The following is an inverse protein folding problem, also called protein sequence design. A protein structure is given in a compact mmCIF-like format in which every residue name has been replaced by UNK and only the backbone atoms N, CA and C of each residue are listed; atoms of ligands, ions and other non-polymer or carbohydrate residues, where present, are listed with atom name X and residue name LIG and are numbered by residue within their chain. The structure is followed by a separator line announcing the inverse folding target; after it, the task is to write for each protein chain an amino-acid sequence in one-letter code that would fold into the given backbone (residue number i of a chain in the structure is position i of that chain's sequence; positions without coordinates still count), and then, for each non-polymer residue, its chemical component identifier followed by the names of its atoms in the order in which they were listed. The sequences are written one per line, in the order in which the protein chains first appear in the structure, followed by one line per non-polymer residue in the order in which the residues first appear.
data_IF_423390521725
#
_entry.id   IF_423390521725
#
_cell.length_a   1.000
_cell.length_b   1.000
_cell.length_c   1.000
_cell.angle_alpha   90.00
_cell.angle_beta   90.00
_cell.angle_gamma   90.00
#
_symmetry.space_group_name_H-M   'P 1'
#
loop_
_entity.id
_entity.type
_entity.pdbx_description
1 polymer ?
#
# COMPACT_ATOMS: atom_id res chain seq x y z
N UNK A 1 -24.83 -3.45 4.79
CA UNK A 1 -23.80 -2.91 5.17
C UNK A 1 -22.75 -4.22 5.16
N UNK A 2 -21.65 -4.02 4.37
CA UNK A 2 -20.68 -4.97 4.69
C UNK A 2 -20.02 -4.99 5.51
N UNK A 3 -20.49 -6.16 6.88
CA UNK A 3 -20.04 -6.68 7.80
C UNK A 3 -18.10 -6.57 7.87
N UNK A 4 -17.59 -5.61 8.80
CA UNK A 4 -16.04 -5.19 8.59
C UNK A 4 -15.14 -6.42 8.97
N UNK A 5 -14.62 -6.92 8.15
CA UNK A 5 -13.20 -8.33 8.90
C UNK A 5 -13.16 -8.26 9.95
N UNK A 6 -13.09 -7.03 10.78
CA UNK A 6 -13.13 -6.52 12.74
C UNK A 6 -14.45 -7.57 13.22
N UNK A 7 -15.54 -7.27 12.32
CA UNK A 7 -17.02 -8.15 12.69
C UNK A 7 -16.69 -9.21 13.28
N UNK A 8 -16.72 -9.93 11.97
CA UNK A 8 -16.42 -11.02 11.64
C UNK A 8 -15.43 -11.78 12.17
N UNK A 9 -14.46 -10.86 12.89
CA UNK A 9 -13.22 -11.81 13.68
C UNK A 9 -13.60 -12.20 14.98
N UNK A 10 -14.37 -11.11 15.82
CA UNK A 10 -15.27 -11.00 16.50
C UNK A 10 -16.32 -12.24 16.92
N UNK A 11 -16.90 -12.10 15.77
CA UNK A 11 -18.11 -12.91 15.78
C UNK A 11 -17.69 -14.31 15.64
N UNK A 12 -16.29 -14.60 15.02
CA UNK A 12 -15.70 -16.09 15.34
C UNK A 12 -15.04 -15.98 17.43
N UNK A 13 -14.70 -15.20 17.30
CA UNK A 13 -14.12 -15.72 19.11
C UNK A 13 -15.17 -15.69 20.01
N UNK A 14 -16.34 -15.19 19.33
CA UNK A 14 -17.55 -15.43 20.19
C UNK A 14 -18.27 -16.62 19.75
N UNK A 15 -18.36 -17.69 19.05
CA UNK A 15 -18.91 -18.96 18.72
C UNK A 15 -17.89 -19.73 20.01
N UNK A 16 -18.75 -20.56 19.64
CA UNK A 16 -18.54 -21.98 20.63
C UNK A 16 -17.17 -22.65 19.94
N UNK A 17 -16.23 -23.51 20.68
CA UNK A 17 -14.81 -23.97 20.66
C UNK A 17 -15.30 -24.90 19.03
N UNK A 18 -16.09 -25.62 19.19
CA UNK A 18 -16.61 -26.39 18.34
C UNK A 18 -16.97 -26.00 16.56
N UNK A 19 -17.50 -24.71 16.96
CA UNK A 19 -17.86 -24.07 15.36
C UNK A 19 -16.67 -23.19 15.20
N UNK A 20 -15.68 -22.98 16.38
CA UNK A 20 -14.95 -21.93 15.88
C UNK A 20 -13.77 -22.34 14.41
N UNK A 21 -13.82 -23.59 14.30
CA UNK A 21 -12.77 -24.65 13.31
C UNK A 21 -13.56 -24.53 12.03
N UNK A 22 -14.71 -24.55 11.79
CA UNK A 22 -14.91 -24.15 10.37
C UNK A 22 -15.93 -22.93 10.46
N UNK A 23 -16.00 -21.53 11.14
CA UNK A 23 -15.86 -20.46 11.06
C UNK A 23 -14.44 -19.76 10.76
N UNK A 24 -13.42 -20.69 10.87
CA UNK A 24 -11.95 -19.89 10.80
C UNK A 24 -12.24 -20.18 9.27
N UNK A 25 -12.27 -21.84 8.41
CA UNK A 25 -12.18 -22.55 7.71
C UNK A 25 -13.35 -21.90 6.59
N UNK A 26 -13.88 -20.96 6.82
CA UNK A 26 -15.09 -20.45 6.08
C UNK A 26 -14.62 -19.26 5.94
N UNK A 27 -14.00 -18.61 6.81
CA UNK A 27 -13.42 -16.94 6.78
C UNK A 27 -12.32 -17.43 5.57
N UNK A 28 -11.34 -18.07 5.72
CA UNK A 28 -9.95 -18.06 4.72
C UNK A 28 -10.62 -18.53 3.58
N UNK A 29 -11.78 -19.41 3.00
CA UNK A 29 -11.66 -20.21 1.85
C UNK A 29 -12.53 -18.81 1.10
N UNK A 30 -13.52 -18.19 1.80
CA UNK A 30 -14.09 -16.93 1.30
C UNK A 30 -13.44 -16.06 0.37
N UNK A 31 -12.39 -15.83 1.11
CA UNK A 31 -11.52 -14.72 1.00
C UNK A 31 -10.32 -15.67 0.48
N UNK A 32 -10.35 -15.95 -0.36
CA UNK A 32 -9.27 -16.53 -1.51
C UNK A 32 -9.04 -16.06 -2.80
N UNK A 33 -9.88 -15.32 -2.80
CA UNK A 33 -9.71 -14.29 -4.07
C UNK A 33 -9.18 -12.91 -3.52
N UNK A 34 -9.10 -12.68 -2.26
CA UNK A 34 -8.21 -11.67 -2.07
C UNK A 34 -7.08 -11.85 -2.08
N UNK A 35 -6.45 -13.22 -1.07
CA UNK A 35 -5.55 -13.94 -1.26
C UNK A 35 -4.57 -14.03 -2.38
N UNK A 36 -4.90 -14.03 -3.39
CA UNK A 36 -4.68 -14.43 -4.75
C UNK A 36 -4.44 -13.13 -5.22
N UNK A 37 -4.93 -12.12 -5.56
CA UNK A 37 -4.78 -10.88 -5.57
C UNK A 37 -3.86 -9.57 -4.80
N UNK A 38 -3.75 -10.34 -3.85
CA UNK A 38 -2.46 -9.75 -2.56
C UNK A 38 -1.11 -10.85 -2.98
N UNK A 39 -0.99 -12.26 -3.47
CA UNK A 39 -0.27 -12.76 -4.33
C UNK A 39 0.68 -12.50 -5.47
N UNK A 40 -0.72 -11.95 -6.07
CA UNK A 40 -0.30 -11.52 -7.67
C UNK A 40 0.27 -10.33 -7.54
N UNK A 41 -0.07 -9.23 -6.49
CA UNK A 41 0.52 -8.17 -6.15
C UNK A 41 2.15 -7.89 -6.11
N UNK A 42 2.22 -8.85 -5.17
CA UNK A 42 3.68 -9.20 -4.54
C UNK A 42 4.22 -9.45 -5.33
N UNK A 43 3.74 -10.68 -6.67
CA UNK A 43 4.85 -11.33 -7.72
C UNK A 43 5.13 -9.96 -8.43
N UNK A 44 4.63 -9.10 -9.25
CA UNK A 44 4.54 -7.69 -9.31
C UNK A 44 5.91 -6.91 -8.65
N UNK A 45 5.63 -7.06 -7.36
CA UNK A 45 6.32 -5.61 -6.45
C UNK A 45 7.68 -6.54 -6.44
N UNK A 46 7.55 -7.80 -6.35
CA UNK A 46 9.19 -8.78 -6.45
C UNK A 46 10.05 -8.29 -8.06
N UNK A 47 9.33 -8.26 -9.05
CA UNK A 47 9.87 -8.71 -10.32
C UNK A 47 10.02 -10.44 -10.71
N UNK A 48 8.91 -10.75 -10.06
CA UNK A 48 8.39 -12.43 -10.63
C UNK A 48 7.79 -12.75 -11.16
N UNK A 49 7.70 -13.49 -11.88
CA UNK A 49 6.76 -14.58 -13.03
C UNK A 49 5.47 -14.94 -11.93
N UNK A 50 3.87 -14.15 -12.15
CA UNK A 50 2.80 -14.84 -11.80
C UNK A 50 2.98 -16.63 -12.35
N UNK A 51 3.21 -16.73 -13.29
CA UNK A 51 3.05 -18.41 -14.00
C UNK A 51 3.59 -18.98 -13.29
N UNK A 52 5.18 -18.85 -12.24
CA UNK A 52 5.72 -19.59 -11.67
C UNK A 52 5.86 -19.28 -10.04
N UNK A 53 5.26 -18.26 -9.75
CA UNK A 53 5.14 -18.24 -8.03
C UNK A 53 3.71 -17.55 -7.61
N UNK A 54 2.40 -17.32 -8.66
CA UNK A 54 1.33 -16.84 -8.14
C UNK A 54 0.93 -18.26 -7.48
N UNK A 55 0.40 -19.32 -7.41
CA UNK A 55 -0.33 -19.76 -6.95
C UNK A 55 0.92 -20.17 -4.81
N UNK A 56 2.07 -20.01 -5.16
CA UNK A 56 3.15 -20.47 -4.04
C UNK A 56 2.78 -19.01 -3.09
N UNK A 57 2.84 -17.78 -3.45
CA UNK A 57 1.99 -16.77 -2.64
C UNK A 57 1.09 -16.35 -2.81
N UNK A 58 -0.03 -16.95 -3.10
CA UNK A 58 -1.16 -16.90 -2.59
C UNK A 58 -1.55 -18.09 -1.33
N UNK A 59 -0.93 -19.31 -1.24
CA UNK A 59 -0.35 -20.47 -0.65
C UNK A 59 0.25 -19.53 0.81
N UNK A 60 1.33 -18.67 0.46
CA UNK A 60 2.02 -17.84 1.89
C UNK A 60 0.72 -16.89 2.49
N UNK A 61 0.34 -15.82 1.59
CA UNK A 61 -0.47 -15.14 2.13
C UNK A 61 -1.85 -15.55 2.68
N UNK A 62 -2.26 -17.30 2.78
CA UNK A 62 -3.48 -17.39 3.13
C UNK A 62 -2.75 -18.34 4.08
N UNK A 63 -1.75 -18.68 4.58
CA UNK A 63 -0.78 -19.36 5.46
C UNK A 63 -0.64 -18.17 6.71
N UNK A 64 -0.29 -16.83 6.23
CA UNK A 64 0.05 -15.70 7.08
C UNK A 64 -1.27 -15.28 7.75
N UNK A 65 -2.41 -15.01 6.97
CA UNK A 65 -3.88 -14.90 7.68
C UNK A 65 -4.38 -15.38 8.49
N UNK A 66 -4.23 -16.89 8.33
CA UNK A 66 -4.60 -17.95 9.06
C UNK A 66 -3.85 -17.85 10.63
N UNK A 67 -2.40 -17.77 10.29
CA UNK A 67 -1.82 -17.44 11.82
C UNK A 67 -2.00 -16.09 12.83
N UNK A 68 -2.76 -14.68 12.06
CA UNK A 68 -2.97 -13.45 11.99
C UNK A 68 -4.17 -13.60 12.51
N UNK A 69 -4.85 -14.25 11.71
CA UNK A 69 -6.72 -14.75 12.52
C UNK A 69 -6.59 -15.35 14.14
N UNK A 70 -5.68 -16.19 14.34
CA UNK A 70 -5.15 -17.05 15.32
C UNK A 70 -5.14 -16.35 16.66
N UNK A 71 -3.90 -15.62 16.07
CA UNK A 71 -3.74 -14.49 17.03
C UNK A 71 -4.40 -13.50 17.61
N UNK A 72 -5.17 -12.91 16.75
CA UNK A 72 -6.17 -11.90 16.95
C UNK A 72 -7.47 -12.60 17.93
N UNK A 73 -7.82 -14.01 17.71
CA UNK A 73 -8.45 -14.87 18.05
C UNK A 73 -7.94 -15.06 19.64
N UNK A 74 -6.70 -15.39 19.92
CA UNK A 74 -5.92 -15.03 21.17
C UNK A 74 -6.30 -14.30 21.98
N UNK A 75 -5.80 -12.72 21.33
CA UNK A 75 -5.86 -11.19 21.68
C UNK A 75 -6.93 -10.21 21.57
N UNK A 76 -7.47 -10.08 21.74
CA UNK A 76 -8.36 -9.05 21.46
C UNK A 76 -8.19 -7.13 21.39
N UNK A 77 -6.98 -7.35 22.32
CA UNK A 77 -6.54 -5.67 22.05
C UNK A 77 -5.63 -5.56 21.03
N UNK A 78 -4.74 -6.62 20.51
CA UNK A 78 -4.08 -7.02 19.56
C UNK A 78 -4.72 -6.70 18.20
N UNK A 79 -6.14 -6.91 18.35
CA UNK A 79 -7.30 -7.03 17.14
C UNK A 79 -7.87 -5.63 16.76
N UNK A 80 -7.81 -5.08 17.99
CA UNK A 80 -8.34 -3.59 18.42
C UNK A 80 -7.11 -2.58 17.49
N UNK A 81 -5.86 -2.86 17.84
CA UNK A 81 -5.01 -1.80 17.84
C UNK A 81 -4.69 -2.07 15.97
N UNK A 82 -5.20 -3.16 15.33
CA UNK A 82 -5.16 -3.41 13.59
C UNK A 82 -6.76 -2.41 12.75
N UNK A 83 -6.37 -0.90 12.42
CA UNK A 83 -7.14 -0.76 11.66
C UNK A 83 -8.11 -1.16 10.55
N UNK A 84 -6.92 -1.30 9.79
CA UNK A 84 -6.83 -1.83 8.35
C UNK A 84 -6.83 -3.66 8.31
N UNK A 85 -7.56 -4.52 8.46
CA UNK A 85 -6.87 -6.38 8.86
C UNK A 85 -6.14 -6.13 7.25
N UNK A 86 -7.12 -6.01 6.20
CA UNK A 86 -6.03 -6.58 4.62
C UNK A 86 -4.75 -5.61 4.61
N UNK A 87 -4.65 -4.76 4.96
CA UNK A 87 -3.25 -3.78 4.69
C UNK A 87 -2.28 -4.47 6.06
N UNK A 88 -2.63 -4.92 6.94
CA UNK A 88 -1.96 -5.47 7.89
C UNK A 88 -1.21 -6.87 7.09
N UNK A 89 -2.12 -7.70 6.94
CA UNK A 89 -1.92 -8.95 5.99
C UNK A 89 -0.92 -8.62 4.97
N UNK A 90 -1.37 -7.44 4.02
CA UNK A 90 -0.32 -7.33 2.90
C UNK A 90 1.17 -6.95 3.56
N UNK A 91 1.04 -6.17 4.54
CA UNK A 91 2.57 -6.09 4.85
C UNK A 91 3.02 -7.54 5.50
N UNK A 92 2.70 -8.12 6.33
CA UNK A 92 3.18 -9.52 6.86
C UNK A 92 3.37 -10.40 6.07
N UNK A 93 2.70 -10.67 4.98
CA UNK A 93 2.68 -11.67 3.81
C UNK A 93 3.68 -11.27 2.98
N UNK A 94 4.12 -9.87 2.55
CA UNK A 94 5.31 -9.34 2.03
C UNK A 94 6.49 -10.25 2.54
N UNK A 95 6.66 -9.55 4.29
CA UNK A 95 7.95 -10.22 4.86
C UNK A 95 8.05 -11.69 4.61
N UNK A 96 6.83 -12.46 4.35
CA UNK A 96 7.11 -14.20 4.46
C UNK A 96 7.47 -14.25 3.29
N UNK A 97 6.95 -13.69 2.08
CA UNK A 97 7.29 -14.03 0.45
C UNK A 97 8.79 -13.13 0.36
N UNK A 98 9.19 -12.52 0.93
CA UNK A 98 10.49 -11.93 0.30
C UNK A 98 11.49 -12.65 1.18
N UNK A 99 11.58 -13.45 2.52
CA UNK A 99 11.97 -14.30 3.04
C UNK A 99 12.21 -15.83 2.21
N UNK A 100 11.13 -16.02 1.54
CA UNK A 100 11.35 -17.33 0.30
C UNK A 100 12.02 -17.33 -0.92
N UNK A 101 11.67 -16.16 -1.38
CA UNK A 101 12.66 -15.16 -2.60
C UNK A 101 13.98 -15.53 -1.92
N UNK A 102 14.33 -14.79 -0.93
CA UNK A 102 15.78 -14.55 -0.47
C UNK A 102 16.23 -16.39 -0.27
N UNK A 103 15.48 -17.13 -0.14
CA UNK A 103 16.27 -18.47 0.13
C UNK A 103 15.94 -19.24 -1.34
N UNK A 104 14.70 -19.64 -2.06
CA UNK A 104 14.99 -19.71 -3.73
C UNK A 104 15.86 -19.50 -4.42
N UNK A 105 16.08 -17.93 -4.29
CA UNK A 105 16.66 -17.21 -5.32
C UNK A 105 18.45 -17.14 -4.90
N UNK A 106 18.95 -17.70 -4.00
CA UNK A 106 20.00 -17.36 -2.93
C UNK A 106 21.07 -18.90 -3.91
N UNK A 107 21.75 -18.68 -4.91
CA UNK A 107 22.52 -19.37 -5.68
C UNK A 107 23.75 -20.44 -5.01
N UNK A 108 23.74 -20.08 -3.67
CA UNK A 108 24.67 -20.74 -2.80
C UNK A 108 23.77 -20.10 -0.87
N UNK A 109 24.07 -21.37 -0.13
CA UNK A 109 23.99 -21.09 1.10
C UNK A 109 24.16 -20.45 1.79
N UNK A 110 25.57 -19.86 1.50
CA UNK A 110 25.86 -18.10 2.16
C UNK A 110 25.48 -17.16 1.50
N UNK A 111 24.76 -17.32 0.28
CA UNK A 111 24.37 -15.99 -0.04
C UNK A 111 22.97 -15.55 0.48
N UNK A 112 22.43 -16.32 0.97
CA UNK A 112 21.14 -15.76 2.18
C UNK A 112 21.40 -14.70 3.20
N UNK A 113 23.07 -15.23 4.42
CA UNK A 113 23.17 -14.39 4.85
C UNK A 113 23.70 -12.92 4.81
N UNK A 114 24.27 -13.34 3.69
CA UNK A 114 24.60 -11.33 2.55
C UNK A 114 23.62 -11.02 1.94
N UNK A 115 22.61 -11.32 1.74
CA UNK A 115 20.70 -10.56 1.60
C UNK A 115 20.65 -10.35 2.32
N UNK A 116 20.44 -10.92 3.39
CA UNK A 116 20.14 -10.60 4.62
C UNK A 116 21.19 -8.90 5.18
N UNK A 117 22.08 -9.23 5.06
CA UNK A 117 22.74 -8.17 5.56
C UNK A 117 23.12 -6.82 4.48
N UNK A 118 22.79 -7.13 3.44
CA UNK A 118 22.84 -5.80 2.58
C UNK A 118 21.04 -5.05 2.85
N UNK A 119 20.34 -5.74 3.36
CA UNK A 119 18.68 -5.25 3.69
C UNK A 119 18.56 -4.50 4.72
N UNK A 120 19.70 -5.10 5.78
CA UNK A 120 19.55 -3.94 6.95
C UNK A 120 20.55 -3.15 7.09
N UNK A 121 21.65 -2.96 6.22
CA UNK A 121 22.43 -2.17 5.77
C UNK A 121 21.52 -1.09 4.98
N UNK A 122 20.47 -1.36 3.89
CA UNK A 122 19.51 -0.49 3.38
C UNK A 122 18.90 0.86 4.11
N UNK A 123 18.11 -0.47 5.17
CA UNK A 123 17.30 0.04 6.13
C UNK A 123 17.94 1.01 6.96
N UNK A 124 19.35 0.62 7.44
CA UNK A 124 20.10 1.91 8.12
C UNK A 124 20.35 2.79 7.26
N UNK A 125 20.95 2.69 6.07
CA UNK A 125 20.98 4.33 5.19
C UNK A 125 19.69 4.52 4.76
N UNK A 126 18.14 4.15 4.82
CA UNK A 126 17.08 5.30 4.85
C UNK A 126 16.93 5.98 5.83
N UNK A 127 17.30 5.15 7.54
CA UNK A 127 16.94 6.02 8.59
C UNK A 127 17.45 6.96 8.96
N UNK A 128 19.44 7.50 8.16
CA UNK A 128 20.32 7.51 8.65
C UNK A 128 19.93 9.03 7.50
N UNK A 129 19.40 8.76 6.24
CA UNK A 129 18.90 9.64 5.23
C UNK A 129 17.91 10.48 6.29
N UNK A 130 17.14 9.96 6.36
CA UNK A 130 16.04 10.61 7.65
C UNK A 130 16.44 11.57 8.48
N UNK A 131 17.44 11.28 9.50
CA UNK A 131 17.84 11.78 10.84
C UNK A 131 18.79 12.98 9.88
N UNK A 132 20.01 12.76 9.44
CA UNK A 132 20.79 13.79 8.98
C UNK A 132 20.40 14.49 8.02
N UNK A 133 19.45 14.30 7.03
CA UNK A 133 18.67 15.55 6.05
C UNK A 133 19.73 15.35 4.54
N UNK A 134 20.59 14.11 4.79
CA UNK A 134 21.70 14.46 3.71
C UNK A 134 21.57 12.51 3.04
N UNK A 135 22.41 12.24 2.16
CA UNK A 135 23.19 11.18 1.85
C UNK A 135 24.01 10.51 3.02
N UNK A 136 23.86 9.67 3.34
CA UNK A 136 25.06 8.72 4.20
C UNK A 136 26.27 8.39 3.12
N UNK A 137 27.62 8.36 3.36
CA UNK A 137 28.27 7.64 2.97
C UNK A 137 28.35 5.94 2.74
N UNK A 138 28.90 4.64 2.43
CA UNK A 138 28.55 3.25 2.84
C UNK A 138 29.32 3.31 4.03
N UNK A 139 30.65 4.19 3.86
CA UNK A 139 31.17 3.81 5.62
C UNK A 139 30.17 3.93 6.31
N UNK A 140 29.95 5.28 6.69
CA UNK A 140 28.95 5.81 7.44
C UNK A 140 27.74 4.55 8.16
N UNK A 141 26.91 4.22 7.32
CA UNK A 141 25.95 3.21 7.20
C UNK A 141 26.18 1.97 7.70
N UNK A 142 27.45 1.48 7.18
CA UNK A 142 28.23 0.06 7.62
C UNK A 142 28.76 0.14 9.44
N UNK A 143 28.82 1.13 9.65
CA UNK A 143 29.82 1.58 10.85
C UNK A 143 28.47 1.90 11.89
N UNK A 144 27.40 2.60 11.57
CA UNK A 144 26.16 2.64 12.30
C UNK A 144 25.41 1.47 12.62
N UNK A 145 25.37 0.58 11.86
CA UNK A 145 24.80 -0.56 11.49
C UNK A 145 25.71 -1.66 12.45
N UNK A 146 26.91 -1.93 12.47
CA UNK A 146 27.84 -2.79 13.10
C UNK A 146 27.78 -1.99 14.26
N UNK A 147 27.44 -0.66 14.90
CA UNK A 147 27.52 -0.28 16.31
C UNK A 147 26.00 -0.93 16.95
N UNK A 148 25.07 -0.47 16.18
CA UNK A 148 23.99 -1.19 16.50
C UNK A 148 23.71 -2.82 16.87
N UNK A 149 24.33 -3.46 15.95
CA UNK A 149 24.23 -4.94 15.88
C UNK A 149 25.19 -4.97 17.35
N UNK A 150 26.45 -4.87 17.39
CA UNK A 150 27.04 -5.25 18.85
C UNK A 150 26.45 -4.67 19.89
N UNK A 151 25.77 -3.62 19.76
CA UNK A 151 24.93 -3.27 20.96
C UNK A 151 23.75 -4.13 21.51
N UNK A 152 23.16 -4.78 20.61
CA UNK A 152 21.60 -5.59 20.55
C UNK A 152 21.77 -6.42 20.53
N UNK A 153 22.85 -7.54 20.16
CA UNK A 153 23.24 -9.10 19.97
C UNK A 153 24.34 -9.36 20.96
N UNK A 154 24.10 -10.68 21.86
CA UNK A 154 24.71 -10.94 22.67
C UNK A 154 26.46 -11.22 21.74
N UNK A 155 26.55 -11.92 20.31
CA UNK A 155 26.98 -12.30 19.77
C UNK A 155 27.38 -12.00 18.42
N UNK A 156 27.12 -10.85 17.99
CA UNK A 156 26.73 -9.86 16.77
C UNK A 156 27.86 -11.21 15.33
N UNK A 157 29.14 -11.51 15.79
CA UNK A 157 30.78 -12.06 14.89
C UNK A 157 29.81 -13.29 14.48
N UNK A 158 29.46 -14.52 15.87
CA UNK A 158 29.33 -15.35 15.31
C UNK A 158 27.65 -15.69 14.62
N UNK A 159 26.82 -14.60 15.23
CA UNK A 159 25.71 -14.85 14.30
C UNK A 159 25.65 -14.21 12.64
N UNK A 160 26.82 -13.96 12.54
CA UNK A 160 27.22 -13.12 11.09
C UNK A 160 25.80 -12.32 10.20
N UNK A 161 26.05 -11.43 11.45
CA UNK A 161 24.97 -9.93 11.19
C UNK A 161 26.13 -9.15 11.34
N UNK A 162 27.34 -8.46 11.45
CA UNK A 162 28.57 -7.74 11.24
C UNK A 162 28.86 -7.75 9.76
N UNK A 163 28.34 -6.11 8.89
CA UNK A 163 28.17 -6.25 7.68
C UNK A 163 29.71 -5.40 7.58
N UNK A 164 30.17 -5.71 6.01
CA UNK A 164 31.30 -4.82 5.55
C UNK A 164 30.31 -4.02 4.11
N UNK A 165 31.30 -2.76 3.75
CA UNK A 165 31.18 -2.21 2.71
C UNK A 165 30.76 -3.20 1.40
N UNK A 166 31.52 -4.49 0.82
CA UNK A 166 31.33 -5.59 0.10
C UNK A 166 29.71 -6.10 0.13
N UNK A 167 29.55 -5.84 1.30
CA UNK A 167 27.76 -6.52 1.06
C UNK A 167 26.71 -5.44 0.54
N UNK A 168 26.76 -3.99 0.12
CA UNK A 168 26.12 -3.59 -0.12
C UNK A 168 26.51 -3.25 -2.06
N UNK A 169 27.67 -4.38 -2.05
CA UNK A 169 27.73 -4.59 -3.52
C UNK A 169 27.42 -5.80 -3.49
N UNK A 170 26.53 -6.55 -3.01
CA UNK A 170 25.75 -7.94 -3.01
C UNK A 170 24.63 -7.70 -4.26
N UNK A 171 25.06 -8.42 -5.37
CA UNK A 171 23.85 -8.64 -6.44
C UNK A 171 22.58 -9.32 -6.04
N UNK A 172 21.34 -9.04 -5.85
CA UNK A 172 19.85 -9.22 -5.68
C UNK A 172 19.32 -9.98 -6.96
N UNK A 173 18.72 -11.10 -7.20
CA UNK A 173 18.42 -11.71 -8.07
C UNK A 173 16.73 -11.29 -8.41
N UNK A 174 16.22 -10.85 -7.65
CA UNK A 174 14.79 -9.93 -7.24
C UNK A 174 14.97 -8.46 -6.53
N UNK A 175 14.34 -7.48 -8.11
CA UNK A 175 14.47 -6.39 -7.65
C UNK A 175 12.91 -6.68 -6.38
N UNK A 176 13.35 -5.73 -5.34
CA UNK A 176 11.94 -5.22 -4.13
C UNK A 176 12.00 -3.78 -4.78
N UNK A 177 10.49 -3.67 -5.71
CA UNK A 177 9.93 -2.42 -6.06
C UNK A 177 10.04 -1.49 -4.32
N UNK A 178 9.70 -1.64 -3.67
CA UNK A 178 9.76 -0.80 -2.35
C UNK A 178 11.06 -0.54 -2.17
N UNK A 179 12.14 -1.54 -2.53
CA UNK A 179 13.61 -0.77 -2.27
C UNK A 179 14.36 0.11 -2.62
N UNK A 180 13.19 0.64 -3.83
CA UNK A 180 13.06 1.36 -4.92
C UNK A 180 12.00 2.63 -4.40
N UNK A 181 10.82 2.09 -4.07
CA UNK A 181 10.24 3.45 -3.13
C UNK A 181 11.52 3.92 -2.29
N UNK A 182 12.25 4.97 -2.53
CA UNK A 182 12.58 5.78 -1.75
C UNK A 182 11.52 6.41 -1.38
N UNK A 183 11.40 6.81 -0.10
CA UNK A 183 10.71 8.12 0.78
C UNK A 183 11.79 8.87 -0.56
N UNK A 184 11.29 9.21 -1.46
CA UNK A 184 11.49 11.15 -1.55
C UNK A 184 11.11 11.53 -0.65
N UNK A 185 11.31 12.67 -0.14
CA UNK A 185 10.63 13.72 0.77
C UNK A 185 9.39 14.14 0.38
N UNK A 186 8.44 13.42 0.56
CA UNK A 186 7.06 14.00 0.09
C UNK A 186 7.33 15.41 -0.20
N UNK A 187 7.27 15.84 -1.16
CA UNK A 187 7.62 17.31 -1.09
C UNK A 187 6.44 17.85 -0.10
N UNK A 188 6.66 18.67 1.03
CA UNK A 188 5.32 18.47 1.97
C UNK A 188 4.74 19.62 1.47
N UNK A 189 5.22 20.31 0.71
CA UNK A 189 4.17 21.45 -0.04
C UNK A 189 2.73 20.56 -0.96
N UNK A 190 2.01 19.51 -0.49
CA UNK A 190 1.09 19.15 -1.14
C UNK A 190 -0.18 20.09 -1.09
N UNK A 191 -0.76 21.02 -1.80
CA UNK A 191 -2.05 21.50 -1.67
C UNK A 191 -3.22 20.46 -1.07
N UNK A 192 -3.18 19.45 -1.66
CA UNK A 192 -3.83 18.41 -1.68
C UNK A 192 -3.24 17.20 -1.00
N UNK A 193 -3.34 16.56 -0.25
CA UNK A 193 -2.22 15.22 -0.02
C UNK A 193 -2.99 13.73 -1.11
N UNK A 194 -2.13 13.43 -1.28
CA UNK A 194 -2.56 12.07 -2.77
C UNK A 194 -3.39 11.08 -2.39
N UNK A 195 -3.43 10.86 -0.86
CA UNK A 195 -4.75 10.11 -0.43
C UNK A 195 -5.95 10.53 -0.42
N UNK A 196 -5.81 12.09 -0.29
CA UNK A 196 -7.30 12.94 -0.03
C UNK A 196 -8.11 13.65 -1.57
N UNK A 197 -7.13 13.40 -2.16
CA UNK A 197 -8.08 13.38 -4.06
C UNK A 197 -9.18 12.28 -4.01
N UNK A 198 -9.47 11.37 -3.86
CA UNK A 198 -10.74 10.23 -4.19
C UNK A 198 -11.76 10.61 -3.28
N UNK A 199 -11.26 11.25 -1.94
CA UNK A 199 -12.54 11.92 -0.95
C UNK A 199 -13.19 13.51 -1.60
N UNK A 200 -12.29 13.90 -2.48
CA UNK A 200 -12.19 15.64 -2.69
C UNK A 200 -13.30 15.32 -4.00
N UNK A 201 -12.74 14.64 -4.76
CA UNK A 201 -13.29 14.48 -5.96
C UNK A 201 -15.19 13.89 -5.53
N UNK A 202 -14.99 12.74 -4.62
CA UNK A 202 -16.60 12.63 -4.59
C UNK A 202 -17.64 13.66 -3.99
N UNK A 203 -16.94 14.19 -3.02
CA UNK A 203 -17.64 15.56 -2.50
C UNK A 203 -17.69 16.71 -3.46
N UNK A 204 -17.13 16.57 -4.15
CA UNK A 204 -17.19 17.76 -5.27
C UNK A 204 -18.31 16.81 -6.33
N UNK A 205 -18.50 15.73 -6.72
CA UNK A 205 -19.94 15.27 -7.34
C UNK A 205 -21.07 15.18 -6.56
N UNK A 206 -20.90 15.16 -5.21
CA UNK A 206 -22.02 15.14 -4.39
C UNK A 206 -23.07 16.33 -4.33
N UNK A 207 -21.73 17.78 -4.17
CA UNK A 207 -22.55 19.14 -3.82
C UNK A 207 -23.40 20.01 -5.12
N UNK A 208 -22.40 19.15 -6.34
CA UNK A 208 -22.74 19.54 -7.83
C UNK A 208 -24.13 19.17 -7.71
N UNK A 209 -24.41 17.41 -7.74
CA UNK A 209 -25.25 16.70 -8.18
C UNK A 209 -26.54 17.50 -6.87
N UNK A 210 -26.23 17.67 -6.14
CA UNK A 210 -27.10 18.13 -4.41
C UNK A 210 -27.61 19.81 -5.04
N UNK A 211 -26.91 20.67 -6.14
CA UNK A 211 -27.02 21.50 -6.15
C UNK A 211 -28.40 21.58 -7.86
N UNK A 212 -27.59 21.21 -8.61
CA UNK A 212 -28.48 20.13 -9.84
C UNK A 212 -28.11 18.74 -10.28
N UNK A 213 -28.82 18.40 -10.53
CA UNK A 213 -28.75 16.71 -10.72
C UNK A 213 -27.74 16.70 -12.31
N UNK A 214 -28.06 17.63 -13.37
CA UNK A 214 -27.29 17.61 -14.52
C UNK A 214 -25.88 17.73 -14.33
N UNK A 215 -25.54 18.33 -13.34
CA UNK A 215 -24.37 19.38 -13.15
C UNK A 215 -23.69 18.40 -12.07
N UNK A 216 -23.83 17.38 -11.14
CA UNK A 216 -24.04 16.52 -11.05
C UNK A 216 -23.04 15.45 -12.15
N UNK A 217 -23.77 14.87 -12.86
CA UNK A 217 -23.62 13.98 -13.97
C UNK A 217 -22.24 14.79 -14.89
N UNK A 218 -22.53 16.04 -14.94
CA UNK A 218 -21.65 16.60 -16.01
C UNK A 218 -20.22 16.43 -15.00
N UNK A 219 -20.65 16.30 -13.56
CA UNK A 219 -18.50 15.95 -12.95
C UNK A 219 -18.52 14.83 -12.85
N UNK A 220 -19.03 14.30 -13.17
CA UNK A 220 -19.41 12.23 -12.86
C UNK A 220 -18.21 12.06 -14.17
N UNK A 221 -18.72 12.33 -15.56
CA UNK A 221 -18.46 12.35 -16.50
C UNK A 221 -17.20 13.23 -16.95
N UNK A 222 -17.34 14.37 -16.18
CA UNK A 222 -15.87 14.90 -16.47
C UNK A 222 -15.07 14.71 -15.94
N UNK A 223 -15.30 13.46 -14.89
CA UNK A 223 -13.93 13.35 -13.22
C UNK A 223 -13.93 12.11 -13.53
N UNK A 224 -14.77 10.89 -13.96
CA UNK A 224 -14.51 9.25 -14.11
C UNK A 224 -13.67 8.64 -14.59
N UNK A 225 -12.86 9.34 -15.38
CA UNK A 225 -11.89 8.77 -16.30
C UNK A 225 -10.55 8.99 -15.16
N UNK A 226 -10.53 9.63 -14.38
CA UNK A 226 -9.38 9.68 -13.57
C UNK A 226 -9.08 8.82 -12.54
N UNK A 227 -9.99 7.52 -12.32
CA UNK A 227 -10.55 6.10 -11.32
C UNK A 227 -10.69 5.08 -12.12
N UNK A 228 -10.85 5.64 -13.90
CA UNK A 228 -11.92 4.11 -14.36
C UNK A 228 -11.33 2.35 -14.14
N UNK A 229 -10.06 2.70 -13.72
CA UNK A 229 -8.92 1.39 -13.93
C UNK A 229 -8.59 0.52 -15.49
N UNK A 230 -9.34 1.31 -16.47
CA UNK A 230 -9.27 0.58 -17.86
C UNK A 230 -8.69 1.18 -18.43
N UNK A 231 -8.36 2.91 -18.41
CA UNK A 231 -7.47 3.59 -19.31
C UNK A 231 -6.56 4.83 -18.59
N UNK A 232 -5.56 5.19 -18.92
CA UNK A 232 -4.63 6.14 -18.40
C UNK A 232 -5.80 6.74 -17.63
N UNK A 233 -5.39 7.72 -16.25
CA UNK A 233 -6.06 8.78 -15.87
C UNK A 233 -5.95 9.90 -16.53
N UNK A 234 -7.39 10.22 -16.91
CA UNK A 234 -8.19 11.50 -17.89
C UNK A 234 -9.12 12.07 -17.33
N UNK A 235 -9.44 13.30 -17.40
CA UNK A 235 -10.32 13.99 -17.66
C UNK A 235 -11.02 13.73 -18.99
N UNK A 236 -12.87 14.18 -19.09
CA UNK A 236 -13.48 14.27 -19.98
C UNK A 236 -13.23 15.53 -20.92
N UNK A 237 -13.12 15.87 -22.51
CA UNK A 237 -12.83 17.34 -22.84
C UNK A 237 -13.84 17.65 -23.16
N UNK A 238 -14.80 18.75 -23.20
CA UNK A 238 -16.00 19.62 -23.19
C UNK A 238 -16.42 18.62 -24.01
N UNK A 239 -16.23 18.46 -25.25
CA UNK A 239 -16.59 17.92 -26.45
C UNK A 239 -17.19 16.41 -26.24
N UNK A 240 -16.72 15.44 -25.45
CA UNK A 240 -17.31 14.07 -24.88
C UNK A 240 -18.51 14.24 -23.82
N UNK A 241 -18.06 15.42 -22.66
CA UNK A 241 -19.46 15.72 -22.34
C UNK A 241 -20.25 16.34 -22.53
N UNK A 242 -20.42 16.95 -24.03
CA UNK A 242 -21.57 17.51 -24.28
C UNK A 242 -22.22 16.49 -25.27
N UNK A 243 -21.33 15.42 -25.76
CA UNK A 243 -21.77 14.69 -26.18
C UNK A 243 -22.73 13.63 -25.61
N UNK A 244 -22.06 12.99 -24.40
CA UNK A 244 -22.53 12.23 -23.80
C UNK A 244 -23.92 12.78 -22.88
N UNK A 245 -23.80 13.69 -23.05
CA UNK A 245 -25.03 14.70 -22.13
C UNK A 245 -26.34 15.21 -23.30
N UNK A 246 -26.05 14.98 -24.34
CA UNK A 246 -26.74 15.53 -25.65
C UNK A 246 -26.77 17.24 -25.69
N UNK A 247 -25.94 17.97 -25.11
CA UNK A 247 -25.94 19.06 -25.00
C UNK A 247 -24.83 19.59 -25.83
N UNK A 248 -25.88 20.97 -26.29
CA UNK A 248 -24.08 22.13 -26.78
C UNK A 248 -23.05 22.27 -26.29
N UNK A 249 -21.87 22.07 -26.80
CA UNK A 249 -20.93 22.69 -26.36
C UNK A 249 -20.81 23.73 -25.31
N UNK A 250 -21.46 24.92 -25.78
CA UNK A 250 -21.75 26.43 -24.57
C UNK A 250 -22.02 25.58 -23.28
N UNK A 251 -23.41 24.97 -23.42
CA UNK A 251 -23.78 24.15 -22.16
C UNK A 251 -22.91 23.60 -21.60
N UNK A 252 -21.91 22.52 -22.09
CA UNK A 252 -21.22 21.43 -21.50
C UNK A 252 -19.81 22.86 -20.68
N UNK A 253 -19.65 23.77 -21.63
CA UNK A 253 -18.60 24.29 -20.82
C UNK A 253 -19.07 25.52 -19.33
N UNK A 254 -20.08 25.60 -19.70
CA UNK A 254 -21.29 26.31 -18.42
C UNK A 254 -20.85 25.19 -17.30
N UNK A 255 -21.05 24.19 -17.83
CA UNK A 255 -21.55 22.88 -16.66
C UNK A 255 -19.99 22.79 -15.84
N UNK A 256 -18.93 22.41 -16.56
CA UNK A 256 -17.36 22.67 -16.42
C UNK A 256 -16.82 23.93 -15.68
N UNK A 257 -17.36 24.90 -16.37
CA UNK A 257 -16.74 26.36 -14.86
C UNK A 257 -17.71 26.63 -13.82
N UNK A 258 -18.54 25.75 -13.60
CA UNK A 258 -19.84 25.66 -12.82
C UNK A 258 -19.14 24.39 -11.56
N UNK A 259 -18.74 23.21 -12.06
CA UNK A 259 -18.10 22.27 -11.36
C UNK A 259 -16.72 23.04 -10.92
N UNK A 260 -15.78 23.86 -11.40
CA UNK A 260 -14.72 24.22 -11.10
C UNK A 260 -15.27 25.07 -9.55
N UNK A 261 -16.24 26.13 -9.87
CA UNK A 261 -16.84 26.97 -8.74
C UNK A 261 -17.11 26.44 -7.29
N UNK A 262 -17.88 25.41 -7.72
CA UNK A 262 -17.77 23.92 -6.31
C UNK A 262 -16.69 23.55 -5.97
N UNK A 263 -15.36 23.03 -7.16
CA UNK A 263 -14.58 22.85 -6.94
C UNK A 263 -13.73 23.64 -5.19
N UNK A 264 -13.79 24.65 -5.84
CA UNK A 264 -13.15 25.92 -4.63
C UNK A 264 -13.37 25.55 -3.16
N UNK A 265 -15.08 26.01 -3.62
CA UNK A 265 -15.90 25.64 -2.55
C UNK A 265 -15.79 24.32 -1.27
N UNK A 266 -15.67 23.25 -1.89
CA UNK A 266 -15.28 22.11 -1.39
C UNK A 266 -14.09 22.26 -0.78
N UNK A 267 -12.86 21.96 -1.69
CA UNK A 267 -11.80 23.01 -1.58
C UNK A 267 -11.49 24.00 0.08
N UNK A 268 -11.92 24.78 -0.30
CA UNK A 268 -11.92 25.71 1.43
C UNK A 268 -12.86 25.18 2.37
N UNK A 269 -13.85 24.74 2.05
CA UNK A 269 -14.57 24.03 3.04
C UNK A 269 -14.47 23.01 4.20
N UNK A 270 -14.02 22.07 3.19
CA UNK A 270 -13.64 20.75 3.83
C UNK A 270 -12.25 19.99 3.79
N UNK A 271 -11.64 20.73 3.17
CA UNK A 271 -10.16 20.78 2.90
C UNK A 271 -9.27 21.92 3.64
N UNK A 272 -10.03 23.18 4.18
CA UNK A 272 -8.98 24.57 4.36
C UNK A 272 -8.30 24.79 3.26
N UNK A 273 -7.82 24.65 2.31
CA UNK A 273 -7.14 25.19 1.18
C UNK A 273 -7.96 26.58 0.65
N UNK A 274 -7.16 27.60 0.25
CA UNK A 274 -7.59 28.30 0.13
C UNK A 274 -6.74 29.05 -1.18
N UNK A 275 -7.33 30.28 -2.04
CA UNK A 275 -6.40 30.54 -3.10
C UNK A 275 -4.92 31.31 -3.33
N UNK A 276 -4.62 31.30 -1.85
CA UNK A 276 -2.97 31.50 -1.56
C UNK A 276 -2.28 30.65 -1.43
N UNK A 277 -3.04 28.91 -1.51
CA UNK A 277 -2.29 27.39 -1.37
C UNK A 277 -1.94 27.20 -2.73
N UNK A 278 -2.57 27.37 -3.69
CA UNK A 278 -1.93 27.40 -5.34
C UNK A 278 -1.57 27.67 -6.08
#
# INVERSE_FOLDING_TARGET
MTENTRDIIRGIAAADKGAQHTLINTFISERWGLFKQIGWSLCRNFGVSTDGHGDDFTSMVAEEAYKMLLEHLADEEELDRVEVWEGMLKLRARQVVRNYLDREMAPAAEMTSALRRVRLLNQTRDAMRMELKREPTDCEVVETHNEKMRRTRSNAVKQGVIASVDDLRTYRACADVDDHDRAEPIDTEFVLHPVEGPRFLKLLVQRTAEYNERLGTAAELWLGGLFSGEYPPRISSIEEIADAMGVSRSTARSYVRKIKEYAVLVAEEEFDITAGDV
#
